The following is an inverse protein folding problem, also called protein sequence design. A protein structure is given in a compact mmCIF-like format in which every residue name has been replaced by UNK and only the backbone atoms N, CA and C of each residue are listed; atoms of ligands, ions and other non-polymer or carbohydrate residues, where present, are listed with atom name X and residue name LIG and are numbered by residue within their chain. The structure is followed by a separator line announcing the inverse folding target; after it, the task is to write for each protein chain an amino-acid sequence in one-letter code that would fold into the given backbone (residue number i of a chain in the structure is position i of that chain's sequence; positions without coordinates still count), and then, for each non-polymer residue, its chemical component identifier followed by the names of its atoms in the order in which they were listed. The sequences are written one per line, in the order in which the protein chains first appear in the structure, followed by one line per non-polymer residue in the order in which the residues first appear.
data_IF_588612978542
#
_entry.id   IF_588612978542
#
_cell.length_a   1.000
_cell.length_b   1.000
_cell.length_c   1.000
_cell.angle_alpha   90.00
_cell.angle_beta   90.00
_cell.angle_gamma   90.00
#
_symmetry.space_group_name_H-M   'P 1'
#
loop_
_entity.id
_entity.type
_entity.pdbx_description
1 polymer ?
#
# COMPACT_ATOMS: atom_id res chain seq x y z
N UNK A 1 -15.44 14.59 -58.11
CA UNK A 1 -15.18 14.09 -56.50
C UNK A 1 -15.20 14.70 -55.52
N UNK A 2 -15.94 14.84 -53.96
CA UNK A 2 -16.53 15.97 -53.48
C UNK A 2 -15.56 16.91 -52.56
N UNK A 3 -15.75 17.93 -52.34
CA UNK A 3 -16.39 18.85 -51.70
C UNK A 3 -16.02 18.51 -50.18
N UNK A 4 -15.61 19.32 -49.79
CA UNK A 4 -15.54 20.25 -47.87
C UNK A 4 -15.31 21.14 -47.85
N UNK A 5 -16.57 22.05 -47.55
CA UNK A 5 -16.41 23.45 -46.91
C UNK A 5 -17.63 23.94 -46.48
N UNK A 6 -18.32 24.78 -45.19
CA UNK A 6 -17.57 24.87 -43.81
C UNK A 6 -18.58 24.99 -43.18
N UNK A 7 -18.51 24.56 -41.75
CA UNK A 7 -19.37 25.69 -40.37
C UNK A 7 -18.60 25.02 -39.12
N UNK A 8 -18.61 25.90 -38.01
CA UNK A 8 -19.26 26.55 -36.89
C UNK A 8 -19.24 25.81 -36.12
N UNK A 9 -18.82 26.11 -34.79
CA UNK A 9 -19.62 26.68 -33.40
C UNK A 9 -19.22 25.30 -32.11
N UNK A 10 -18.67 26.44 -31.08
CA UNK A 10 -18.42 25.91 -30.11
C UNK A 10 -17.67 25.08 -28.96
N UNK A 11 -17.33 25.37 -28.17
CA UNK A 11 -16.70 25.11 -26.55
C UNK A 11 -18.35 25.11 -25.48
N UNK A 12 -18.21 24.23 -25.01
CA UNK A 12 -17.19 23.51 -23.75
C UNK A 12 -17.65 21.98 -23.47
N UNK A 13 -16.76 21.14 -23.19
CA UNK A 13 -16.63 20.22 -22.71
C UNK A 13 -16.56 19.79 -20.71
N UNK A 14 -17.53 19.75 -20.45
CA UNK A 14 -17.06 19.75 -18.71
C UNK A 14 -17.25 17.78 -18.92
N UNK A 15 -16.20 17.38 -17.77
CA UNK A 15 -15.91 16.18 -17.12
C UNK A 15 -15.99 15.36 -18.31
N UNK A 16 -15.23 14.71 -18.30
CA UNK A 16 -14.59 13.10 -18.45
C UNK A 16 -13.23 12.78 -18.79
N UNK A 17 -12.95 12.36 -17.39
CA UNK A 17 -11.38 11.94 -17.63
C UNK A 17 -11.35 10.49 -18.29
N UNK A 18 -10.31 10.07 -19.70
CA UNK A 18 -10.36 9.22 -20.30
C UNK A 18 -9.41 7.98 -19.55
N UNK A 19 -9.89 7.02 -20.17
CA UNK A 19 -9.58 5.75 -19.31
C UNK A 19 -8.50 5.77 -20.00
N UNK A 20 -7.35 4.78 -19.16
CA UNK A 20 -6.74 3.37 -19.51
C UNK A 20 -6.32 3.43 -20.82
N UNK A 21 -5.16 2.66 -20.41
CA UNK A 21 -4.06 1.77 -21.17
C UNK A 21 -2.86 1.83 -20.59
N UNK A 22 -1.96 0.37 -19.96
CA UNK A 22 -2.30 -1.28 -20.02
C UNK A 22 -1.34 -2.03 -19.65
N UNK A 23 -1.39 -3.06 -19.15
CA UNK A 23 -0.71 -4.65 -18.64
C UNK A 23 -0.37 -4.87 -17.54
N UNK A 24 -0.98 -5.45 -17.03
CA UNK A 24 -0.76 -6.69 -16.44
C UNK A 24 -1.86 -7.81 -16.60
N UNK A 25 -1.11 -8.98 -16.87
CA UNK A 25 -1.82 -10.26 -17.39
C UNK A 25 -3.17 -10.90 -16.42
N UNK A 26 -4.71 -10.81 -16.85
CA UNK A 26 -5.13 -11.74 -15.42
C UNK A 26 -4.78 -13.12 -15.65
N UNK A 27 -4.49 -13.40 -14.34
CA UNK A 27 -3.85 -14.68 -13.65
C UNK A 27 -5.24 -15.65 -13.37
N UNK A 28 -5.49 -16.53 -13.64
CA UNK A 28 -6.41 -17.25 -13.58
C UNK A 28 -6.11 -18.65 -12.22
N UNK A 29 -6.49 -17.90 -10.98
CA UNK A 29 -7.27 -19.26 -9.92
C UNK A 29 -7.20 -18.29 -8.55
N UNK A 30 -9.26 -17.98 -8.64
CA UNK A 30 -9.52 -16.83 -7.52
C UNK A 30 -9.55 -17.13 -6.40
N UNK A 31 -8.60 -17.11 -5.65
CA UNK A 31 -8.50 -17.18 -4.45
C UNK A 31 -8.75 -15.59 -3.59
N UNK A 32 -10.05 -16.00 -2.53
CA UNK A 32 -10.33 -14.48 -2.09
C UNK A 32 -9.41 -13.51 -1.57
N UNK A 33 -9.44 -12.00 -2.07
CA UNK A 33 -8.30 -11.28 -1.12
C UNK A 33 -9.25 -10.18 -0.23
N UNK A 34 -9.18 -9.91 0.85
CA UNK A 34 -9.04 -8.92 1.09
C UNK A 34 -8.11 -7.51 1.41
N UNK A 35 -8.60 -6.11 2.23
CA UNK A 35 -7.87 -5.04 2.23
C UNK A 35 -8.39 -4.88 4.06
N UNK A 36 -7.41 -4.59 4.83
CA UNK A 36 -7.70 -4.09 6.03
C UNK A 36 -6.30 -3.03 6.76
N UNK A 37 -7.05 -2.18 7.97
CA UNK A 37 -6.25 -1.04 8.31
C UNK A 37 -5.30 -1.87 9.24
N UNK A 38 -3.85 -2.27 9.61
CA UNK A 38 -2.83 -2.78 10.34
C UNK A 38 -3.65 -2.56 11.93
N UNK A 39 -4.37 -1.19 12.51
CA UNK A 39 -4.98 -0.43 13.55
C UNK A 39 -6.38 -0.71 13.53
N UNK A 40 -7.42 -1.32 12.54
CA UNK A 40 -8.42 -1.77 12.87
C UNK A 40 -8.71 -2.51 13.87
N UNK A 41 -10.01 -2.39 14.34
CA UNK A 41 -10.55 -2.89 15.26
C UNK A 41 -11.44 -4.16 15.09
N UNK A 42 -11.18 -4.12 13.44
CA UNK A 42 -12.03 -5.75 12.76
C UNK A 42 -11.58 -7.16 13.58
N UNK A 43 -12.48 -7.58 14.67
CA UNK A 43 -12.23 -9.22 15.53
C UNK A 43 -11.85 -10.07 14.86
N UNK A 44 -11.85 -10.04 13.51
CA UNK A 44 -11.93 -10.99 12.66
C UNK A 44 -10.12 -11.06 12.52
N UNK A 45 -9.82 -10.09 11.91
CA UNK A 45 -7.88 -9.95 11.58
C UNK A 45 -7.52 -9.35 12.98
N UNK A 46 -7.47 -9.05 14.19
CA UNK A 46 -6.99 -8.40 15.10
C UNK A 46 -5.98 -9.17 15.47
N UNK A 47 -6.17 -10.34 16.07
CA UNK A 47 -4.66 -11.64 16.53
C UNK A 47 -4.12 -11.34 15.28
N UNK A 48 -4.03 -11.83 14.00
CA UNK A 48 -3.22 -11.79 13.13
C UNK A 48 -2.47 -10.19 12.79
N UNK A 49 -3.42 -9.21 12.76
CA UNK A 49 -2.46 -7.98 12.78
C UNK A 49 -1.54 -7.56 13.85
N UNK A 50 -2.35 -7.65 14.72
CA UNK A 50 -1.46 -7.71 16.14
C UNK A 50 0.09 -7.92 15.95
N UNK A 51 -0.09 -9.51 15.33
CA UNK A 51 1.87 -10.09 14.92
C UNK A 51 2.13 -9.68 13.79
N UNK A 52 1.40 -9.30 12.79
CA UNK A 52 2.01 -8.41 11.82
C UNK A 52 3.09 -7.14 12.28
N UNK A 53 2.03 -6.74 13.22
CA UNK A 53 2.17 -5.00 13.87
C UNK A 53 3.28 -5.10 14.99
N UNK A 54 3.27 -6.33 15.31
CA UNK A 54 4.77 -6.74 16.70
C UNK A 54 5.70 -6.98 15.63
N UNK A 55 5.68 -8.12 14.67
CA UNK A 55 7.11 -7.94 13.69
C UNK A 55 7.72 -6.38 13.31
N UNK A 56 6.89 -6.14 12.51
CA UNK A 56 7.08 -4.84 12.41
C UNK A 56 7.97 -3.77 13.13
N UNK A 57 6.91 -3.78 14.44
CA UNK A 57 7.64 -2.51 15.37
C UNK A 57 8.56 -3.23 15.71
N UNK A 58 9.41 -4.33 15.98
CA UNK A 58 10.91 -4.67 16.50
C UNK A 58 12.20 -4.21 15.62
N UNK A 59 11.55 -3.89 14.30
CA UNK A 59 12.64 -3.84 13.50
C UNK A 59 12.36 -2.29 13.19
N UNK A 60 11.27 -1.85 13.50
CA UNK A 60 11.31 -0.28 13.00
C UNK A 60 11.69 0.89 14.07
N UNK A 61 12.85 1.43 13.24
CA UNK A 61 13.63 2.34 13.97
C UNK A 61 13.64 4.12 12.90
N UNK A 62 13.92 4.83 14.21
CA UNK A 62 14.11 6.21 13.06
C UNK A 62 15.15 6.71 12.47
N UNK A 63 15.49 6.36 11.11
CA UNK A 63 16.39 6.36 10.68
C UNK A 63 17.22 7.74 10.64
N UNK A 64 18.74 7.33 11.14
CA UNK A 64 19.77 8.29 11.54
C UNK A 64 20.15 9.67 11.11
N UNK A 65 19.83 9.10 9.33
CA UNK A 65 20.05 10.55 8.19
C UNK A 65 18.81 11.63 8.34
N UNK A 66 17.33 10.46 8.41
CA UNK A 66 16.03 11.82 8.96
C UNK A 66 16.15 12.61 10.13
N UNK A 67 16.62 11.51 11.09
CA UNK A 67 16.52 12.17 12.27
C UNK A 67 17.67 13.46 12.52
N UNK A 68 19.22 13.58 12.02
CA UNK A 68 19.80 14.58 11.57
C UNK A 68 19.29 15.98 11.33
N UNK A 69 18.10 14.99 10.44
CA UNK A 69 17.35 16.41 9.22
C UNK A 69 16.20 17.08 9.81
N UNK A 70 16.03 16.62 11.15
CA UNK A 70 14.69 16.67 11.71
C UNK A 70 13.64 16.70 10.40
N UNK A 71 13.47 15.20 9.89
CA UNK A 71 12.63 14.68 8.81
C UNK A 71 11.19 14.33 9.54
N UNK A 72 9.84 14.80 9.72
CA UNK A 72 9.07 14.43 9.90
C UNK A 72 7.80 13.75 9.14
N UNK A 73 6.84 12.73 9.37
CA UNK A 73 5.94 12.53 8.21
C UNK A 73 5.37 11.64 9.22
N UNK A 74 4.41 11.52 8.17
CA UNK A 74 3.69 9.73 8.09
C UNK A 74 3.74 8.92 6.72
N UNK A 75 4.16 7.74 6.76
CA UNK A 75 4.52 6.79 5.69
C UNK A 75 3.30 5.91 5.47
N UNK A 76 2.44 6.07 4.23
CA UNK A 76 0.90 4.91 4.21
C UNK A 76 1.74 4.01 3.52
N UNK A 77 2.02 2.29 3.48
CA UNK A 77 2.14 1.60 2.79
C UNK A 77 1.26 0.69 2.88
N UNK A 78 0.28 -0.15 1.38
CA UNK A 78 -0.02 -1.19 1.13
C UNK A 78 1.12 -2.87 1.07
N UNK A 79 0.77 -3.93 2.75
CA UNK A 79 1.28 -4.33 3.07
C UNK A 79 0.24 -5.72 2.10
N UNK A 80 0.64 -6.77 1.05
CA UNK A 80 0.15 -7.88 0.48
C UNK A 80 0.60 -9.06 0.83
N UNK A 81 0.18 -9.92 1.47
CA UNK A 81 0.85 -11.09 2.39
C UNK A 81 -0.23 -11.88 1.47
N UNK A 82 0.71 -13.44 1.12
CA UNK A 82 0.13 -14.40 0.70
C UNK A 82 -0.78 -15.65 1.89
N UNK A 83 -1.84 -16.53 1.54
CA UNK A 83 -1.95 -17.12 2.78
C UNK A 83 -0.74 -18.05 3.38
N UNK A 84 -0.01 -18.29 2.54
CA UNK A 84 1.65 -19.03 3.00
C UNK A 84 2.39 -18.21 4.37
N UNK A 85 1.74 -16.72 4.24
CA UNK A 85 3.03 -15.68 4.25
C UNK A 85 3.78 -15.01 4.21
N UNK A 86 4.22 -15.18 2.90
CA UNK A 86 5.63 -14.48 2.03
C UNK A 86 4.68 -13.42 1.81
N UNK A 87 5.32 -12.62 1.66
CA UNK A 87 5.50 -10.80 1.35
C UNK A 87 5.09 -10.78 0.36
N UNK A 88 4.04 -10.66 -0.48
CA UNK A 88 4.08 -10.53 -2.29
C UNK A 88 4.19 -9.19 -2.82
N UNK A 89 3.68 -8.33 -1.93
CA UNK A 89 4.02 -6.79 -2.16
C UNK A 89 4.15 -5.80 -0.78
N UNK A 90 4.81 -5.04 -1.15
CA UNK A 90 4.72 -3.94 -0.31
C UNK A 90 4.84 -2.61 -1.28
N UNK A 91 3.78 -1.61 -0.97
CA UNK A 91 3.82 -0.93 -1.83
C UNK A 91 3.37 0.51 -1.39
N UNK A 92 4.32 1.65 -1.82
CA UNK A 92 4.33 2.79 -1.09
C UNK A 92 2.40 3.67 -1.63
N UNK A 93 1.61 3.91 -1.07
CA UNK A 93 0.25 4.47 -1.05
C UNK A 93 0.59 6.09 -0.71
N UNK A 94 1.19 6.30 -0.06
CA UNK A 94 1.05 7.94 0.72
C UNK A 94 2.72 8.20 0.95
N UNK A 95 4.00 8.98 0.16
CA UNK A 95 4.87 9.09 1.06
C UNK A 95 5.32 10.44 2.35
N UNK A 96 5.90 10.15 3.11
CA UNK A 96 6.10 11.26 4.14
C UNK A 96 6.31 12.51 3.59
N UNK A 97 7.15 12.91 2.44
CA UNK A 97 7.63 13.76 1.47
C UNK A 97 8.88 13.61 1.90
N UNK A 98 9.85 12.90 2.72
CA UNK A 98 10.90 12.42 2.52
C UNK A 98 11.28 10.76 2.05
N UNK A 99 12.44 10.79 0.91
CA UNK A 99 12.69 9.75 0.49
C UNK A 99 13.49 8.65 1.45
N UNK A 100 13.92 8.98 2.51
CA UNK A 100 14.93 8.70 3.83
C UNK A 100 13.69 8.22 4.62
N UNK A 101 13.04 8.33 4.77
CA UNK A 101 11.11 7.42 5.59
C UNK A 101 10.58 7.14 4.61
N UNK A 102 10.64 7.16 3.50
CA UNK A 102 9.67 6.45 2.56
C UNK A 102 10.77 5.05 2.73
N UNK A 103 11.63 4.88 1.99
CA UNK A 103 12.71 4.08 1.91
C UNK A 103 12.88 2.91 3.21
N UNK A 104 12.58 3.96 4.73
CA UNK A 104 13.01 2.59 5.38
C UNK A 104 12.33 2.27 5.90
N UNK A 105 10.99 2.90 5.79
CA UNK A 105 9.51 1.93 5.99
C UNK A 105 9.26 0.77 5.40
N UNK A 106 9.51 0.82 4.01
CA UNK A 106 9.66 -0.33 2.97
C UNK A 106 10.84 -1.37 3.39
N UNK A 107 12.01 -0.94 3.52
CA UNK A 107 12.66 -1.62 3.92
C UNK A 107 12.56 -2.51 5.35
N UNK A 108 12.22 -1.70 6.40
CA UNK A 108 11.33 -2.59 7.38
C UNK A 108 10.10 -3.22 7.37
N UNK A 109 9.52 -2.91 6.08
CA UNK A 109 8.64 -3.88 6.11
C UNK A 109 8.97 -5.38 5.46
N UNK A 110 10.21 -4.95 4.24
CA UNK A 110 10.82 -6.40 3.47
C UNK A 110 11.55 -7.07 4.82
N UNK A 111 12.58 -6.41 5.72
CA UNK A 111 13.01 -7.11 7.14
C UNK A 111 12.02 -7.73 7.57
N UNK A 112 10.91 -7.41 7.81
CA UNK A 112 9.77 -8.31 8.49
C UNK A 112 9.39 -9.34 7.78
N UNK A 113 9.66 -9.81 6.86
CA UNK A 113 9.09 -10.57 6.01
C UNK A 113 9.96 -12.25 6.41
N UNK A 114 8.78 -13.25 6.20
CA UNK A 114 7.95 -13.54 6.03
C UNK A 114 7.07 -13.46 7.31
N UNK A 115 5.70 -12.73 7.02
CA UNK A 115 5.00 -13.37 7.89
C UNK A 115 4.17 -14.76 8.59
N UNK A 116 3.43 -14.71 9.66
CA UNK A 116 2.96 -15.86 10.12
C UNK A 116 1.45 -15.95 8.82
N UNK A 117 1.76 -17.28 8.27
CA UNK A 117 0.28 -17.68 7.14
C UNK A 117 -0.96 -17.48 8.11
N UNK A 118 -1.51 -17.06 6.88
CA UNK A 118 -2.92 -16.71 7.16
C UNK A 118 -4.08 -17.68 7.64
N UNK A 119 -4.45 -17.56 8.83
CA UNK A 119 -5.16 -18.37 9.42
C UNK A 119 -6.11 -19.28 8.27
N UNK A 120 -6.15 -20.40 8.14
CA UNK A 120 -7.02 -20.87 6.85
C UNK A 120 -8.86 -20.63 7.26
N UNK A 121 -9.39 -20.42 8.49
CA UNK A 121 -10.92 -19.61 8.35
C UNK A 121 -10.95 -18.36 7.63
N UNK A 122 -9.80 -16.93 7.26
CA UNK A 122 -9.98 -16.33 6.50
C UNK A 122 -10.63 -16.60 4.93
N UNK A 123 -9.89 -18.09 4.46
CA UNK A 123 -10.26 -18.35 3.22
C UNK A 123 -9.98 -17.44 2.17
N UNK A 124 -8.54 -16.70 2.53
CA UNK A 124 -7.90 -15.60 1.69
C UNK A 124 -6.70 -17.02 0.84
N UNK A 125 -6.83 -16.16 -0.41
CA UNK A 125 -5.24 -16.62 -0.93
C UNK A 125 -4.39 -15.36 -0.64
N UNK A 126 -5.12 -14.21 -0.07
CA UNK A 126 -3.81 -12.52 0.21
C UNK A 126 -4.85 -11.75 1.34
N UNK A 127 -3.98 -10.87 1.95
CA UNK A 127 -4.50 -10.07 2.80
C UNK A 127 -3.86 -8.65 2.60
N UNK A 128 -4.71 -8.02 2.33
CA UNK A 128 -3.76 -6.67 1.81
C UNK A 128 -3.87 -5.93 2.98
N UNK A 129 -3.13 -4.97 4.11
CA UNK A 129 -2.86 -4.40 5.08
C UNK A 129 -2.42 -3.17 4.91
N UNK A 130 -2.96 -2.14 5.09
CA UNK A 130 -2.86 -0.83 5.19
C UNK A 130 -2.26 -0.48 6.73
N UNK A 131 -1.22 0.56 6.51
CA UNK A 131 0.03 0.85 7.60
C UNK A 131 0.12 1.82 7.57
N UNK A 132 0.04 2.43 8.23
CA UNK A 132 0.58 4.06 8.35
C UNK A 132 1.91 4.06 9.53
N UNK A 133 2.97 4.72 9.38
CA UNK A 133 4.09 4.81 9.94
C UNK A 133 4.36 6.39 10.44
N UNK A 134 3.87 6.65 12.04
CA UNK A 134 4.04 8.08 12.10
C UNK A 134 5.67 8.29 12.53
N UNK A 135 6.46 8.87 11.85
CA UNK A 135 7.84 9.41 12.17
C UNK A 135 7.54 11.11 13.15
N UNK A 136 7.71 10.96 13.83
CA UNK A 136 7.84 12.28 14.95
C UNK A 136 8.84 12.15 16.06
N UNK A 137 9.45 12.54 16.47
CA UNK A 137 10.48 13.59 17.52
C UNK A 137 9.97 14.01 18.53
N UNK A 138 10.56 13.20 19.73
CA UNK A 138 9.71 13.80 21.07
C UNK A 138 10.57 14.88 21.49
N UNK A 139 9.61 16.40 21.65
CA UNK A 139 10.46 16.95 22.46
C UNK A 139 11.08 16.82 23.62
#
# INVERSE_FOLDING_TARGET
PPAVEPKSEQEPVRDKLPGRVENGKPLPESGREDTVDIGSSDVKYAAYLAGVKRKILRLWTYPVAAYKKNEEGVVVVRISVDANGALARAMLMTSSGFVTLDASTLDVIRAAAPFQPLPGHYELSRLHIIASFSYRMKD
#
